data_IF_432011170325
#
_entry.id   IF_432011170325
#
_cell.length_a   1.000
_cell.length_b   1.000
_cell.length_c   1.000
_cell.angle_alpha   90.00
_cell.angle_beta   90.00
_cell.angle_gamma   90.00
#
_symmetry.space_group_name_H-M   'P 1'
#
loop_
_entity.id
_entity.type
_entity.pdbx_description
1 polymer ?
#
# COMPACT_ATOMS: atom_id res chain seq x y z
N UNK A 1 -8.28 11.09 83.58
CA UNK A 1 -8.08 11.16 81.91
C UNK A 1 -7.08 9.49 81.54
N UNK A 2 -7.85 8.95 80.99
CA UNK A 2 -7.05 7.72 80.83
C UNK A 2 -5.48 7.59 79.33
N UNK A 3 -5.38 7.23 79.36
CA UNK A 3 -4.38 6.72 78.52
C UNK A 3 -4.88 6.59 77.04
N UNK A 4 -6.17 5.89 77.12
CA UNK A 4 -6.65 5.60 76.45
C UNK A 4 -7.40 6.83 75.67
N UNK A 5 -7.69 7.93 76.17
CA UNK A 5 -8.45 9.42 75.83
C UNK A 5 -7.40 9.81 74.97
N UNK A 6 -6.16 9.50 75.43
CA UNK A 6 -5.33 10.37 74.54
C UNK A 6 -4.58 9.56 73.39
N UNK A 7 -4.83 8.31 73.10
CA UNK A 7 -4.53 7.96 71.57
C UNK A 7 -5.88 7.93 71.35
N UNK A 8 -6.94 7.42 71.36
CA UNK A 8 -7.79 7.83 70.58
C UNK A 8 -8.00 9.63 70.29
N UNK A 9 -7.51 10.60 70.74
CA UNK A 9 -7.61 11.91 70.30
C UNK A 9 -6.29 11.55 68.51
N UNK A 10 -4.85 11.24 69.19
CA UNK A 10 -3.83 11.49 68.50
C UNK A 10 -4.42 10.29 66.97
N UNK A 11 -5.55 9.52 66.78
CA UNK A 11 -5.91 8.60 66.00
C UNK A 11 -6.95 9.55 65.40
N UNK A 12 -7.78 10.00 65.70
CA UNK A 12 -9.09 11.43 65.08
C UNK A 12 -7.53 12.72 64.33
N UNK A 13 -7.05 12.93 65.10
CA UNK A 13 -5.89 14.07 64.63
C UNK A 13 -5.34 13.51 63.31
N UNK A 14 -4.67 11.83 63.60
CA UNK A 14 -3.55 11.17 62.25
C UNK A 14 -4.69 11.59 61.01
N UNK A 15 -6.35 10.73 61.32
CA UNK A 15 -6.56 10.66 60.34
C UNK A 15 -7.76 11.68 59.30
N UNK A 16 -7.75 13.25 60.00
CA UNK A 16 -7.81 14.42 59.25
C UNK A 16 -7.02 15.20 58.36
N UNK A 17 -5.27 14.30 58.84
CA UNK A 17 -4.25 15.03 57.95
C UNK A 17 -4.27 14.02 56.42
N UNK A 18 -4.90 13.08 56.67
CA UNK A 18 -4.72 12.14 55.66
C UNK A 18 -5.68 12.28 54.27
N UNK A 19 -7.20 13.02 54.49
CA UNK A 19 -7.62 14.04 53.24
C UNK A 19 -7.75 15.03 52.05
N UNK A 20 -6.14 15.64 52.57
CA UNK A 20 -5.82 16.73 52.14
C UNK A 20 -4.36 16.58 51.00
N UNK A 21 -4.45 15.26 50.47
CA UNK A 21 -3.79 14.72 49.01
C UNK A 21 -4.70 15.05 47.66
N UNK A 22 -4.93 16.60 47.18
CA UNK A 22 -5.86 16.65 45.78
C UNK A 22 -4.65 15.94 44.68
N UNK A 23 -5.31 15.23 43.76
CA UNK A 23 -5.61 14.42 42.95
C UNK A 23 -4.08 14.97 41.69
N UNK A 24 -3.29 14.27 41.88
CA UNK A 24 -1.95 14.35 41.64
C UNK A 24 -1.41 13.72 40.41
N UNK A 25 -1.24 14.15 38.84
CA UNK A 25 -1.25 13.19 38.01
C UNK A 25 -0.85 14.44 36.63
N UNK A 26 -0.09 13.84 35.64
CA UNK A 26 0.28 14.80 35.14
C UNK A 26 -0.91 15.87 34.18
N UNK A 27 -0.70 17.19 33.82
CA UNK A 27 -1.98 17.80 33.33
C UNK A 27 -1.89 17.18 31.90
N UNK A 28 -3.17 17.19 31.96
CA UNK A 28 -4.30 17.15 30.31
C UNK A 28 -3.40 17.69 29.51
N UNK A 29 -2.52 17.16 28.26
CA UNK A 29 -1.89 17.65 27.16
C UNK A 29 -3.60 17.81 26.16
N UNK A 30 -3.74 18.91 25.65
CA UNK A 30 -4.38 19.80 24.82
C UNK A 30 -4.42 19.04 23.53
N UNK A 31 -5.08 17.78 23.15
CA UNK A 31 -5.24 16.87 22.57
C UNK A 31 -5.67 17.59 21.25
N UNK A 32 -6.26 18.89 21.32
CA UNK A 32 -6.45 20.17 20.03
C UNK A 32 -5.20 21.20 19.74
N UNK A 33 -3.95 20.95 19.47
CA UNK A 33 -3.40 22.25 19.38
C UNK A 33 -3.49 22.86 17.85
N UNK A 34 -3.05 24.15 17.21
CA UNK A 34 -3.78 24.80 16.15
C UNK A 34 -3.01 23.47 15.30
N UNK A 35 -1.40 23.26 15.70
CA UNK A 35 -0.63 22.33 14.59
C UNK A 35 -1.58 21.25 14.14
N UNK A 36 -1.92 20.77 15.24
CA UNK A 36 -2.53 19.50 14.88
C UNK A 36 -3.76 19.70 14.07
N UNK A 37 -4.67 20.46 14.24
CA UNK A 37 -5.23 20.68 13.14
C UNK A 37 -5.10 20.95 11.78
N UNK A 38 -4.10 21.76 11.56
CA UNK A 38 -3.36 22.34 10.33
C UNK A 38 -2.76 20.90 9.86
N UNK A 39 -1.99 20.31 10.38
CA UNK A 39 -1.36 19.10 9.89
C UNK A 39 -2.77 18.06 9.23
N UNK A 40 -3.69 17.50 10.60
CA UNK A 40 -4.86 16.95 10.13
C UNK A 40 -6.03 17.38 9.18
N UNK A 41 -5.91 18.84 9.07
CA UNK A 41 -6.54 19.43 7.98
C UNK A 41 -6.04 19.20 6.56
N UNK A 42 -4.98 19.75 6.51
CA UNK A 42 -3.87 18.95 5.24
C UNK A 42 -3.45 17.51 4.97
N UNK A 43 -4.24 16.83 5.54
CA UNK A 43 -3.45 15.72 5.72
C UNK A 43 -5.10 14.76 5.03
N UNK A 44 -6.39 15.61 5.66
CA UNK A 44 -7.74 14.86 5.30
C UNK A 44 -8.02 15.51 3.72
N UNK A 45 -7.29 16.87 3.21
CA UNK A 45 -7.40 17.32 2.64
C UNK A 45 -6.73 16.84 0.81
N UNK A 46 -5.43 16.27 1.37
CA UNK A 46 -4.57 15.70 0.17
C UNK A 46 -5.53 13.80 0.17
N UNK A 47 -5.87 13.24 1.64
CA UNK A 47 -6.62 11.97 1.62
C UNK A 47 -7.90 11.85 0.63
N UNK A 48 -8.45 13.16 0.49
CA UNK A 48 -9.78 13.09 -0.07
C UNK A 48 -9.44 13.39 -1.14
N UNK A 49 -8.40 14.31 -1.67
CA UNK A 49 -7.57 14.70 -3.06
C UNK A 49 -7.36 13.19 -3.94
N UNK A 50 -6.90 12.18 -3.29
CA UNK A 50 -6.36 11.03 -3.61
C UNK A 50 -7.56 10.27 -4.17
N UNK A 51 -8.31 9.86 -2.94
CA UNK A 51 -10.11 9.40 -3.31
C UNK A 51 -10.58 9.57 -4.05
N UNK A 52 -10.69 11.01 -4.62
CA UNK A 52 -11.46 11.18 -5.54
C UNK A 52 -11.13 10.36 -6.85
N UNK A 53 -10.47 10.31 -7.44
CA UNK A 53 -10.60 9.69 -8.63
C UNK A 53 -10.88 7.73 -8.49
N UNK A 54 -10.63 7.15 -7.38
CA UNK A 54 -11.17 6.25 -7.09
C UNK A 54 -12.14 6.00 -6.55
N UNK A 55 -13.17 7.15 -6.03
CA UNK A 55 -14.47 7.05 -5.66
C UNK A 55 -14.94 7.19 -7.01
N UNK A 56 -14.78 8.04 -8.23
CA UNK A 56 -15.54 8.17 -9.39
C UNK A 56 -15.18 6.78 -10.03
N UNK A 57 -14.25 5.76 -9.81
CA UNK A 57 -13.95 4.61 -10.61
C UNK A 57 -14.91 3.75 -9.85
N UNK A 58 -15.30 3.51 -8.56
CA UNK A 58 -15.98 2.50 -8.15
C UNK A 58 -17.46 3.19 -9.01
N UNK A 59 -17.95 4.43 -8.48
CA UNK A 59 -19.01 4.46 -8.74
C UNK A 59 -19.68 4.48 -10.05
N UNK A 60 -18.84 4.85 -10.77
CA UNK A 60 -19.01 4.65 -12.61
C UNK A 60 -18.72 3.07 -12.58
N UNK A 61 -18.48 2.36 -11.78
CA UNK A 61 -18.38 1.00 -12.62
C UNK A 61 -19.76 0.28 -12.48
N UNK A 62 -20.00 0.95 -11.14
CA UNK A 62 -21.73 0.21 -10.79
C UNK A 62 -23.05 1.10 -11.71
N UNK A 63 -22.72 1.58 -12.15
CA UNK A 63 -23.75 2.47 -13.39
C UNK A 63 -23.80 1.79 -14.89
N UNK A 64 -25.32 1.85 -14.95
CA UNK A 64 -25.37 1.57 -16.30
C UNK A 64 -25.01 2.40 -17.55
N UNK A 65 -25.12 1.71 -18.61
CA UNK A 65 -24.72 2.59 -19.88
C UNK A 65 -25.59 3.68 -19.94
N UNK A 66 -26.96 3.85 -19.76
CA UNK A 66 -28.13 4.95 -19.89
C UNK A 66 -27.51 6.07 -19.09
N UNK A 67 -27.44 5.82 -17.78
CA UNK A 67 -26.53 6.44 -16.84
C UNK A 67 -25.11 7.23 -16.78
N UNK A 68 -24.62 6.34 -17.84
CA UNK A 68 -23.15 6.80 -17.79
C UNK A 68 -23.35 8.10 -18.87
N UNK A 69 -24.39 7.64 -19.50
CA UNK A 69 -23.98 8.69 -21.11
C UNK A 69 -25.26 9.93 -20.17
N UNK A 70 -25.43 10.63 -19.37
CA UNK A 70 -26.18 11.38 -18.44
C UNK A 70 -24.80 12.37 -18.05
N UNK A 71 -23.47 11.98 -17.88
CA UNK A 71 -22.75 12.97 -17.99
C UNK A 71 -22.58 13.34 -16.05
N UNK A 72 -22.85 12.70 -15.14
CA UNK A 72 -23.16 12.78 -13.74
C UNK A 72 -21.93 11.76 -12.85
N UNK A 73 -21.02 12.12 -13.42
CA UNK A 73 -19.85 11.23 -13.17
C UNK A 73 -19.44 11.44 -11.56
N UNK A 74 -19.55 12.16 -10.70
CA UNK A 74 -19.95 12.78 -9.27
C UNK A 74 -20.69 12.54 -8.81
N UNK A 75 -21.90 12.33 -9.69
CA UNK A 75 -23.35 11.32 -8.38
C UNK A 75 -22.90 9.72 -8.08
N UNK A 76 -23.85 9.82 -6.99
CA UNK A 76 -23.86 8.03 -7.07
C UNK A 76 -24.26 7.89 -8.20
N UNK A 77 -24.29 6.34 -7.98
CA UNK A 77 -25.56 5.42 -9.06
C UNK A 77 -27.07 5.57 -8.69
N UNK A 78 -27.40 5.90 -9.60
CA UNK A 78 -29.48 5.93 -9.04
C UNK A 78 -29.74 4.00 -8.84
N UNK A 79 -29.32 2.79 -10.27
CA UNK A 79 -29.61 1.91 -9.92
C UNK A 79 -28.10 1.17 -9.62
N UNK A 80 -27.64 0.48 -8.97
CA UNK A 80 -26.45 -0.54 -8.59
C UNK A 80 -26.59 -1.67 -9.42
N UNK A 81 -25.67 -2.21 -10.48
CA UNK A 81 -25.93 -2.94 -11.47
C UNK A 81 -24.55 -3.29 -11.36
N UNK A 82 -24.31 -5.06 -11.63
CA UNK A 82 -22.96 -5.47 -11.40
C UNK A 82 -22.98 -6.07 -12.92
N UNK A 83 -23.68 -5.73 -13.53
CA UNK A 83 -23.99 -6.06 -15.32
C UNK A 83 -22.55 -6.26 -16.06
N UNK A 84 -22.22 -4.51 -15.41
CA UNK A 84 -20.98 -4.26 -16.52
C UNK A 84 -19.37 -4.90 -16.04
N UNK A 85 -19.38 -5.41 -14.47
CA UNK A 85 -18.48 -6.79 -14.14
C UNK A 85 -18.21 -8.23 -14.91
N UNK A 86 -19.69 -8.63 -15.25
CA UNK A 86 -19.43 -9.59 -15.46
C UNK A 86 -19.34 -9.89 -16.85
N UNK A 87 -19.88 -8.56 -17.72
CA UNK A 87 -19.93 -7.89 -19.03
C UNK A 87 -17.48 -8.11 -19.59
N UNK A 88 -17.50 -6.79 -18.27
CA UNK A 88 -16.11 -6.78 -18.77
C UNK A 88 -14.92 -8.66 -18.26
N UNK A 89 -15.41 -9.30 -16.77
CA UNK A 89 -14.23 -10.03 -17.27
C UNK A 89 -14.96 -11.35 -18.01
N UNK A 90 -16.23 -11.49 -18.96
CA UNK A 90 -16.39 -12.86 -19.33
C UNK A 90 -16.83 -12.57 -20.66
N UNK A 91 -17.21 -11.18 -21.72
CA UNK A 91 -18.01 -11.07 -22.69
C UNK A 91 -17.34 -10.06 -23.24
N UNK A 92 -16.53 -9.34 -22.86
CA UNK A 92 -16.18 -8.05 -23.01
C UNK A 92 -14.78 -8.44 -24.64
N UNK A 93 -15.25 -7.57 -25.42
CA UNK A 93 -14.02 -8.18 -26.84
C UNK A 93 -13.00 -6.74 -26.43
N UNK A 94 -11.63 -7.63 -26.26
CA UNK A 94 -10.66 -7.03 -25.63
C UNK A 94 -9.46 -7.28 -27.19
N UNK A 95 -10.02 -6.71 -28.12
CA UNK A 95 -8.96 -7.00 -29.78
C UNK A 95 -9.38 -8.10 -30.21
N UNK A 96 -8.52 -9.02 -29.50
CA UNK A 96 -7.97 -10.42 -29.80
C UNK A 96 -9.06 -11.46 -29.67
N UNK A 97 -9.65 -11.67 -29.01
CA UNK A 97 -10.97 -12.55 -28.14
C UNK A 97 -11.62 -11.75 -27.50
N UNK A 98 -13.32 -12.46 -27.37
CA UNK A 98 -14.43 -12.12 -26.79
C UNK A 98 -14.60 -12.71 -25.42
N UNK A 99 -13.52 -13.23 -25.09
CA UNK A 99 -13.18 -13.92 -23.72
C UNK A 99 -13.38 -12.67 -22.47
N UNK A 100 -13.81 -11.71 -22.27
CA UNK A 100 -14.19 -10.91 -21.84
C UNK A 100 -12.41 -10.35 -21.41
N UNK A 101 -11.77 -10.09 -19.85
CA UNK A 101 -10.84 -9.28 -19.35
C UNK A 101 -10.06 -10.64 -18.48
N UNK A 102 -10.85 -11.91 -18.15
CA UNK A 102 -10.32 -13.11 -17.45
C UNK A 102 -9.04 -13.85 -17.52
N UNK A 103 -8.68 -13.87 -19.38
CA UNK A 103 -8.13 -14.40 -19.63
C UNK A 103 -6.59 -13.17 -19.69
N UNK A 104 -5.89 -12.18 -19.68
CA UNK A 104 -5.31 -11.02 -19.38
C UNK A 104 -5.20 -11.07 -18.14
N UNK A 105 -5.86 -11.21 -17.30
CA UNK A 105 -6.04 -11.21 -15.54
C UNK A 105 -4.91 -12.57 -15.48
N UNK A 106 -5.24 -13.99 -15.74
CA UNK A 106 -4.73 -14.73 -15.35
C UNK A 106 -3.19 -15.20 -15.78
N UNK A 107 -3.11 -14.24 -17.18
CA UNK A 107 -1.76 -14.20 -17.61
C UNK A 107 -1.24 -13.41 -17.04
N UNK A 108 -1.62 -12.08 -16.56
CA UNK A 108 -0.52 -11.34 -15.61
C UNK A 108 -0.96 -12.22 -14.11
N UNK A 109 -1.34 -12.92 -13.76
CA UNK A 109 -1.31 -13.60 -12.49
C UNK A 109 0.21 -15.14 -12.63
N UNK A 110 -0.27 -15.35 -14.14
CA UNK A 110 1.07 -16.19 -14.14
C UNK A 110 2.42 -15.91 -14.56
N UNK A 111 2.43 -14.20 -14.81
CA UNK A 111 3.78 -13.46 -15.16
C UNK A 111 4.17 -12.98 -13.83
N UNK A 112 3.14 -12.78 -13.10
CA UNK A 112 3.66 -11.53 -11.90
C UNK A 112 4.54 -12.55 -10.75
N UNK A 113 2.85 -13.65 -10.36
CA UNK A 113 3.63 -14.96 -8.95
C UNK A 113 4.94 -15.25 -8.82
N UNK A 114 4.96 -15.93 -10.24
CA UNK A 114 6.40 -16.59 -10.14
C UNK A 114 7.64 -15.50 -10.32
N UNK A 115 7.67 -14.55 -11.07
CA UNK A 115 8.84 -13.29 -11.36
C UNK A 115 8.53 -12.24 -9.82
N UNK A 116 7.61 -12.50 -8.68
CA UNK A 116 8.03 -11.95 -7.73
C UNK A 116 8.83 -12.73 -7.01
N UNK A 117 8.30 -13.86 -6.70
CA UNK A 117 8.81 -15.30 -6.08
C UNK A 117 10.54 -15.09 -6.55
N UNK A 118 11.20 -15.83 -7.70
CA UNK A 118 12.11 -15.70 -8.49
C UNK A 118 13.09 -14.22 -7.97
N UNK A 119 12.35 -13.26 -8.37
CA UNK A 119 13.01 -12.05 -7.98
C UNK A 119 13.14 -11.76 -5.98
N UNK A 120 12.03 -11.89 -5.43
CA UNK A 120 13.16 -11.72 -3.79
C UNK A 120 13.86 -13.01 -3.68
N UNK A 121 13.97 -14.23 -4.25
CA UNK A 121 14.74 -15.09 -4.21
C UNK A 121 16.10 -14.80 -4.34
N UNK A 122 16.27 -14.70 -5.85
CA UNK A 122 17.70 -13.87 -5.45
C UNK A 122 18.19 -12.69 -5.21
N UNK A 123 17.16 -11.93 -5.15
CA UNK A 123 17.21 -10.53 -4.69
C UNK A 123 18.00 -10.40 -2.86
N UNK A 124 16.90 -11.47 -2.19
CA UNK A 124 17.57 -11.38 -1.02
C UNK A 124 18.72 -12.15 -0.71
N UNK A 125 19.44 -13.12 -1.65
CA UNK A 125 20.76 -13.97 -1.23
C UNK A 125 21.62 -13.29 -1.65
N UNK A 126 21.14 -12.21 -2.89
CA UNK A 126 22.42 -11.26 -3.42
C UNK A 126 22.66 -9.78 -2.21
N UNK A 127 21.52 -9.46 -1.61
CA UNK A 127 21.12 -8.29 -0.91
C UNK A 127 21.96 -8.82 0.43
N UNK A 128 21.93 -10.23 0.78
CA UNK A 128 22.45 -10.90 2.05
C UNK A 128 24.34 -10.95 1.93
N UNK A 129 24.23 -11.16 0.83
CA UNK A 129 25.67 -11.24 0.70
C UNK A 129 26.22 -10.12 0.68
N UNK A 130 25.96 -8.89 0.12
CA UNK A 130 26.10 -7.69 -0.06
C UNK A 130 26.36 -6.91 1.59
N UNK A 131 25.44 -7.24 2.40
CA UNK A 131 25.18 -6.42 3.49
C UNK A 131 26.05 -6.94 4.46
N UNK A 132 26.09 -8.42 4.61
CA UNK A 132 27.10 -8.90 5.67
C UNK A 132 28.70 -10.02 5.23
N UNK A 133 28.89 -9.89 3.70
CA UNK A 133 29.72 -10.31 3.68
C UNK A 133 31.11 -9.32 3.28
N UNK A 134 31.94 -9.04 3.48
CA UNK A 134 33.26 -7.89 2.91
C UNK A 134 34.04 -8.78 2.32
N UNK A 135 33.77 -8.90 0.60
CA UNK A 135 34.94 -8.83 -0.14
C UNK A 135 35.16 -8.22 -0.56
N UNK A 136 36.20 -8.38 -1.64
CA UNK A 136 37.19 -7.44 -2.17
C UNK A 136 36.75 -7.49 -3.25
N UNK A 137 36.06 -5.99 -3.35
CA UNK A 137 35.56 -5.55 -4.42
C UNK A 137 33.65 -4.89 -3.99
N UNK A 138 33.21 -5.47 -3.31
CA UNK A 138 31.92 -5.08 -3.08
C UNK A 138 31.21 -3.76 -3.46
N UNK A 139 31.96 -2.70 -2.75
CA UNK A 139 31.45 -1.23 -3.22
C UNK A 139 31.31 -1.25 -4.21
N UNK A 140 32.21 -1.47 -5.20
CA UNK A 140 32.37 -1.48 -6.56
C UNK A 140 31.26 -2.06 -7.59
N UNK A 141 31.27 -3.39 -6.90
CA UNK A 141 29.75 -4.43 -7.43
C UNK A 141 28.24 -3.67 -7.28
N UNK A 142 28.05 -2.82 -5.95
CA UNK A 142 27.60 -2.10 -5.34
C UNK A 142 26.94 -1.50 -6.16
N UNK A 143 28.04 -0.10 -6.15
CA UNK A 143 27.98 1.35 -7.43
C UNK A 143 27.64 0.74 -8.86
N UNK A 144 27.96 -0.77 -9.45
CA UNK A 144 27.46 -1.37 -10.69
C UNK A 144 25.95 -1.10 -10.66
N UNK A 145 25.55 -1.66 -9.69
CA UNK A 145 23.98 -2.17 -9.81
C UNK A 145 23.31 -1.15 -9.61
N UNK A 146 23.71 -0.06 -8.67
CA UNK A 146 23.47 1.38 -8.56
C UNK A 146 22.91 2.00 -10.17
N UNK A 147 24.00 2.16 -11.13
CA UNK A 147 24.25 2.43 -12.28
C UNK A 147 23.18 1.49 -12.84
N UNK A 148 23.06 0.51 -12.94
CA UNK A 148 21.93 -0.41 -13.28
C UNK A 148 20.94 -0.02 -13.38
N UNK A 149 20.45 0.16 -12.08
CA UNK A 149 19.04 0.87 -11.91
C UNK A 149 18.62 2.53 -12.07
N UNK A 150 19.54 3.29 -12.49
CA UNK A 150 19.62 4.20 -13.03
C UNK A 150 19.39 3.96 -14.86
N UNK A 151 19.10 2.81 -15.35
CA UNK A 151 19.04 2.53 -17.15
C UNK A 151 17.45 2.83 -17.20
N UNK A 152 17.25 3.71 -18.24
CA UNK A 152 15.89 3.89 -18.51
C UNK A 152 15.32 2.56 -19.02
N UNK A 153 14.16 1.77 -18.50
CA UNK A 153 13.47 0.70 -19.13
C UNK A 153 13.21 1.04 -20.46
N UNK A 154 12.93 2.08 -21.06
CA UNK A 154 12.11 2.29 -22.18
C UNK A 154 13.98 1.93 -23.17
N UNK A 155 15.01 2.03 -22.86
CA UNK A 155 16.16 1.77 -23.59
C UNK A 155 16.51 0.47 -24.00
N UNK A 156 16.13 -0.50 -22.96
CA UNK A 156 16.23 -1.93 -22.40
C UNK A 156 15.83 -2.88 -23.17
N UNK A 157 13.80 -2.17 -23.36
CA UNK A 157 13.16 -2.85 -24.26
C UNK A 157 13.78 -3.26 -25.82
N UNK A 158 14.11 -2.83 -26.39
CA UNK A 158 14.57 -3.02 -27.69
C UNK A 158 15.37 -4.36 -27.91
N UNK A 159 16.42 -3.97 -26.75
CA UNK A 159 17.86 -5.30 -26.81
C UNK A 159 17.02 -6.42 -26.25
N UNK A 160 16.22 -6.05 -25.19
CA UNK A 160 15.66 -7.51 -24.49
C UNK A 160 14.80 -8.34 -25.72
N UNK A 161 13.81 -7.70 -26.54
CA UNK A 161 12.97 -8.37 -27.50
C UNK A 161 13.76 -9.22 -28.43
N UNK A 162 14.98 -8.76 -29.04
CA UNK A 162 16.18 -8.81 -29.62
C UNK A 162 16.74 -10.70 -29.11
N UNK A 163 16.70 -10.28 -27.60
CA UNK A 163 17.07 -11.94 -27.06
C UNK A 163 16.36 -12.85 -26.52
N UNK A 164 15.20 -12.13 -26.60
CA UNK A 164 14.01 -12.79 -26.14
C UNK A 164 13.67 -13.90 -28.04
N UNK A 165 13.73 -13.22 -29.08
CA UNK A 165 13.75 -13.34 -30.37
C UNK A 165 14.57 -14.81 -30.67
N UNK A 166 15.61 -14.09 -30.62
CA UNK A 166 17.18 -15.50 -30.64
C UNK A 166 16.90 -16.65 -29.55
N UNK A 167 16.42 -16.41 -28.17
CA UNK A 167 16.38 -17.63 -27.63
C UNK A 167 15.15 -18.34 -27.80
N UNK A 168 14.16 -17.87 -28.78
CA UNK A 168 12.88 -18.44 -29.38
C UNK A 168 11.96 -18.30 -28.28
N UNK A 169 12.09 -17.37 -27.61
CA UNK A 169 10.93 -17.40 -25.90
C UNK A 169 10.02 -15.79 -26.50
N UNK A 170 10.18 -15.33 -27.80
CA UNK A 170 9.25 -14.05 -28.09
C UNK A 170 7.81 -14.36 -28.29
N UNK A 171 7.05 -13.77 -27.44
CA UNK A 171 5.73 -13.64 -27.36
C UNK A 171 4.72 -15.07 -26.40
N UNK A 172 5.92 -15.58 -25.66
CA UNK A 172 5.69 -16.56 -24.33
C UNK A 172 5.49 -16.01 -22.99
N UNK A 173 4.82 -16.49 -22.34
CA UNK A 173 4.85 -15.94 -21.17
C UNK A 173 5.79 -16.38 -20.06
N UNK A 174 6.87 -17.89 -20.17
CA UNK A 174 7.79 -18.04 -19.92
C UNK A 174 9.05 -16.79 -20.44
N UNK A 175 9.30 -16.23 -21.27
CA UNK A 175 10.06 -15.47 -21.80
C UNK A 175 9.66 -13.92 -21.03
N UNK A 176 8.67 -13.30 -20.85
CA UNK A 176 7.79 -12.64 -19.79
C UNK A 176 8.20 -12.85 -18.62
N UNK A 177 8.08 -14.04 -17.64
CA UNK A 177 8.65 -14.10 -16.27
C UNK A 177 10.28 -13.91 -16.22
N UNK A 178 10.78 -14.55 -17.19
CA UNK A 178 12.36 -14.10 -17.02
C UNK A 178 12.50 -12.92 -17.21
N UNK A 179 12.08 -12.30 -17.91
CA UNK A 179 12.05 -10.94 -18.01
C UNK A 179 11.95 -10.08 -17.01
N UNK A 180 11.21 -10.47 -15.91
CA UNK A 180 10.56 -9.54 -14.98
C UNK A 180 11.15 -10.15 -13.67
N UNK A 181 12.08 -11.17 -13.69
CA UNK A 181 12.60 -11.79 -12.69
C UNK A 181 14.02 -11.61 -12.14
N UNK A 182 14.85 -10.70 -13.61
CA UNK A 182 15.91 -9.91 -13.82
C UNK A 182 16.12 -8.51 -14.04
#
# INVERSE_FOLDING_TARGET
MSIADITAQASVAAGARQEIAGPYGPKPRRMISRRNVFLYGTLFVMAVYYLLPLYVMIVTSLKGMPEIRLGNIFSPPLEITFEPWVKAWSTACTGLNCDGLSRGFWNSVRITVPSVLLSIAIASVNGYALANWRFKGADTFFIILIVGAFIPYQVMIYPIVIILREIGLYGSLSGLVIVHSI
#
